data_IF_205440064757
#
_entry.id   IF_205440064757
#
_cell.length_a   1.000
_cell.length_b   1.000
_cell.length_c   1.000
_cell.angle_alpha   90.00
_cell.angle_beta   90.00
_cell.angle_gamma   90.00
#
_symmetry.space_group_name_H-M   'P 1'
#
loop_
_entity.id
_entity.type
_entity.pdbx_description
1 polymer ?
#
# COMPACT_ATOMS: atom_id res chain seq x y z
N UNK A 1 3.13 -21.95 -32.13
CA UNK A 1 2.00 -22.11 -31.59
C UNK A 1 0.98 -21.06 -30.81
N UNK A 2 -0.28 -21.38 -30.79
CA UNK A 2 -1.05 -20.56 -30.33
C UNK A 2 -1.19 -19.82 -29.21
N UNK A 3 -0.89 -18.57 -29.08
CA UNK A 3 -1.40 -18.30 -27.72
C UNK A 3 -2.24 -18.83 -26.66
N UNK A 4 -3.47 -19.25 -27.09
CA UNK A 4 -4.22 -19.93 -25.95
C UNK A 4 -3.48 -20.81 -26.03
N UNK A 5 -2.60 -22.46 -26.48
CA UNK A 5 -1.57 -23.48 -26.01
C UNK A 5 -0.86 -22.90 -25.00
N UNK A 6 -0.07 -21.59 -25.72
CA UNK A 6 1.16 -21.42 -25.03
C UNK A 6 0.65 -21.38 -23.60
N UNK A 7 -0.21 -20.05 -22.88
CA UNK A 7 -1.01 -20.24 -21.50
C UNK A 7 -1.50 -21.58 -20.91
N UNK A 8 -1.41 -22.46 -22.01
CA UNK A 8 -1.83 -24.07 -21.01
C UNK A 8 -0.18 -24.27 -20.27
N UNK A 9 0.66 -24.28 -20.91
CA UNK A 9 1.77 -24.48 -20.39
C UNK A 9 2.77 -23.60 -19.26
N UNK A 10 2.00 -22.74 -18.77
CA UNK A 10 1.84 -21.72 -18.24
C UNK A 10 2.10 -22.89 -16.82
N UNK A 11 2.82 -22.08 -15.60
CA UNK A 11 3.44 -22.72 -14.20
C UNK A 11 1.95 -22.20 -13.77
N UNK A 12 1.22 -23.27 -12.57
CA UNK A 12 0.49 -23.32 -11.65
C UNK A 12 1.24 -22.10 -10.52
N UNK A 13 2.11 -21.29 -10.39
CA UNK A 13 2.68 -20.52 -9.44
C UNK A 13 2.29 -19.59 -9.85
N UNK A 14 2.81 -18.63 -8.68
CA UNK A 14 2.90 -17.24 -8.36
C UNK A 14 3.56 -16.25 -9.46
N UNK A 15 3.35 -15.16 -9.84
CA UNK A 15 4.31 -14.19 -10.59
C UNK A 15 3.80 -13.44 -11.81
N UNK A 16 4.77 -12.66 -12.56
CA UNK A 16 4.26 -11.74 -13.25
C UNK A 16 4.47 -11.85 -14.52
N UNK A 17 3.05 -11.34 -15.43
CA UNK A 17 3.08 -11.94 -16.94
C UNK A 17 3.39 -10.32 -17.50
N UNK A 18 3.61 -10.36 -18.98
CA UNK A 18 4.28 -9.12 -19.52
C UNK A 18 3.16 -9.31 -21.10
N UNK A 19 1.62 -8.68 -21.67
CA UNK A 19 1.57 -9.04 -22.81
C UNK A 19 2.56 -7.92 -24.00
N UNK A 20 2.72 -8.66 -25.01
CA UNK A 20 3.22 -7.61 -25.99
C UNK A 20 2.60 -7.69 -27.43
N UNK A 21 3.21 -6.28 -27.93
CA UNK A 21 2.10 -6.32 -29.08
C UNK A 21 2.87 -7.20 -30.88
N UNK A 22 2.85 -6.67 -31.53
CA UNK A 22 3.27 -7.80 -33.06
C UNK A 22 4.99 -7.28 -33.25
N UNK A 23 5.24 -5.82 -32.46
CA UNK A 23 6.59 -5.32 -31.89
C UNK A 23 7.67 -5.70 -31.10
N UNK A 24 7.07 -6.45 -30.24
CA UNK A 24 7.84 -7.44 -29.50
C UNK A 24 7.44 -6.20 -28.41
N UNK A 25 7.08 -5.16 -28.20
CA UNK A 25 7.04 -3.98 -26.81
C UNK A 25 6.27 -4.69 -26.06
N UNK A 26 6.47 -4.17 -24.93
CA UNK A 26 5.31 -4.34 -23.71
C UNK A 26 4.28 -3.75 -23.55
N UNK A 27 2.97 -4.06 -23.85
CA UNK A 27 1.95 -2.95 -23.74
C UNK A 27 0.77 -3.36 -22.23
N UNK A 28 0.99 -4.36 -21.39
CA UNK A 28 0.64 -5.09 -20.21
C UNK A 28 1.54 -5.82 -19.27
N UNK A 29 1.62 -5.52 -18.35
CA UNK A 29 2.08 -5.92 -16.89
C UNK A 29 1.13 -5.98 -15.70
N UNK A 30 0.97 -7.53 -15.76
CA UNK A 30 0.03 -7.86 -14.37
C UNK A 30 0.52 -8.92 -13.39
N UNK A 31 0.34 -9.42 -12.22
CA UNK A 31 0.82 -9.90 -11.35
C UNK A 31 -0.58 -11.28 -10.93
N UNK A 32 0.14 -12.53 -10.76
CA UNK A 32 -1.04 -13.42 -10.47
C UNK A 32 -0.58 -14.14 -8.94
N UNK A 33 -1.01 -15.06 -8.44
CA UNK A 33 -1.00 -15.88 -7.80
C UNK A 33 -0.98 -17.31 -8.35
N UNK A 34 -1.08 -17.40 -9.68
CA UNK A 34 -1.24 -18.55 -10.28
C UNK A 34 -1.42 -18.25 -12.11
N UNK A 35 0.09 -18.08 -12.50
CA UNK A 35 0.08 -17.48 -13.67
C UNK A 35 -0.95 -18.24 -14.61
N UNK A 36 -1.36 -19.66 -14.82
CA UNK A 36 -2.03 -20.16 -15.81
C UNK A 36 -3.04 -20.36 -15.79
N UNK A 37 -3.73 -20.33 -14.80
CA UNK A 37 -5.19 -19.68 -13.87
C UNK A 37 -6.05 -18.08 -14.68
N UNK A 38 -4.79 -17.11 -14.64
CA UNK A 38 -4.82 -15.77 -14.78
C UNK A 38 -4.85 -15.68 -16.13
N UNK A 39 -3.69 -16.06 -16.88
CA UNK A 39 -3.59 -16.12 -17.98
C UNK A 39 -4.28 -16.72 -19.08
N UNK A 40 -4.81 -17.83 -18.83
CA UNK A 40 -5.69 -18.55 -19.50
C UNK A 40 -7.15 -17.38 -19.49
N UNK A 41 -7.33 -16.82 -18.62
CA UNK A 41 -8.77 -16.54 -18.41
C UNK A 41 -8.99 -15.18 -19.72
N UNK A 42 -7.90 -14.33 -20.00
CA UNK A 42 -7.97 -13.85 -21.27
C UNK A 42 -8.32 -14.46 -22.51
N UNK A 43 -8.58 -15.86 -22.22
CA UNK A 43 -8.85 -16.68 -23.90
C UNK A 43 -10.15 -17.37 -23.31
N UNK A 44 -11.05 -16.74 -22.72
CA UNK A 44 -12.47 -17.40 -22.23
C UNK A 44 -13.09 -16.38 -22.44
N UNK A 45 -14.69 -17.12 -23.30
CA UNK A 45 -15.68 -16.14 -23.62
C UNK A 45 -15.61 -15.14 -23.57
N UNK A 46 -15.28 -14.36 -24.96
CA UNK A 46 -15.66 -12.78 -25.02
C UNK A 46 -16.93 -12.01 -23.69
N UNK A 47 -17.83 -12.77 -23.85
CA UNK A 47 -19.06 -12.14 -23.05
C UNK A 47 -19.08 -11.78 -21.53
N UNK A 48 -18.27 -11.79 -20.71
CA UNK A 48 -17.38 -11.90 -19.29
C UNK A 48 -16.95 -10.77 -19.58
N UNK A 49 -15.70 -10.06 -20.55
CA UNK A 49 -14.74 -9.62 -20.28
C UNK A 49 -14.95 -7.96 -20.08
N UNK A 50 -14.32 -7.34 -19.59
CA UNK A 50 -14.64 -5.99 -19.39
C UNK A 50 -14.15 -5.25 -21.09
N UNK A 51 -14.72 -4.48 -21.72
CA UNK A 51 -14.27 -3.64 -22.67
C UNK A 51 -13.10 -3.25 -23.43
N UNK A 52 -12.07 -2.73 -21.80
CA UNK A 52 -10.99 -2.72 -22.19
C UNK A 52 -9.77 -3.75 -22.01
N UNK A 53 -10.34 -5.04 -21.73
CA UNK A 53 -9.38 -6.02 -21.68
C UNK A 53 -9.70 -6.78 -23.25
N UNK A 54 -10.56 -6.86 -23.99
CA UNK A 54 -11.09 -7.24 -25.22
C UNK A 54 -10.47 -6.24 -26.04
N UNK A 55 -10.15 -4.79 -26.01
CA UNK A 55 -9.59 -3.76 -27.06
C UNK A 55 -7.88 -4.49 -26.64
N UNK A 56 -7.40 -4.65 -25.47
CA UNK A 56 -6.17 -4.84 -25.25
C UNK A 56 -5.49 -6.45 -25.74
N UNK A 57 -6.52 -7.42 -25.78
CA UNK A 57 -6.39 -8.57 -26.08
C UNK A 57 -6.51 -9.30 -27.92
N UNK A 58 -7.16 -7.76 -28.70
CA UNK A 58 -7.17 -7.86 -30.19
C UNK A 58 -5.49 -7.31 -30.24
N UNK A 59 -4.06 -6.22 -29.56
CA UNK A 59 -3.69 -6.34 -29.91
C UNK A 59 -2.16 -7.77 -29.42
N UNK A 60 -2.48 -7.81 -28.36
CA UNK A 60 -2.24 -8.85 -28.22
C UNK A 60 -1.03 -9.86 -29.49
N UNK A 61 -0.01 -9.49 -29.40
CA UNK A 61 0.96 -10.74 -30.18
C UNK A 61 1.51 -11.54 -29.32
N UNK A 62 2.09 -11.21 -28.44
CA UNK A 62 2.18 -12.45 -27.66
C UNK A 62 2.30 -12.21 -25.96
N UNK A 63 2.71 -12.91 -25.21
CA UNK A 63 3.37 -12.79 -23.86
C UNK A 63 4.30 -13.23 -22.98
N UNK A 64 5.22 -13.10 -22.74
CA UNK A 64 5.99 -13.51 -21.58
C UNK A 64 6.00 -13.80 -20.09
N UNK A 65 6.42 -13.91 -18.86
CA UNK A 65 6.16 -14.68 -17.79
C UNK A 65 7.30 -14.74 -16.74
N UNK A 66 7.47 -14.10 -16.03
CA UNK A 66 8.51 -14.49 -14.53
C UNK A 66 8.12 -14.65 -13.27
N UNK A 67 8.26 -16.01 -12.85
CA UNK A 67 7.89 -16.79 -11.58
C UNK A 67 8.64 -16.38 -10.83
N UNK A 68 7.96 -16.57 -9.63
CA UNK A 68 8.30 -15.73 -8.55
C UNK A 68 8.01 -16.99 -7.07
N UNK A 69 8.36 -16.54 -5.95
CA UNK A 69 8.53 -17.74 -4.53
C UNK A 69 6.90 -17.60 -3.86
N UNK A 70 6.85 -16.29 -3.98
CA UNK A 70 5.60 -15.68 -3.40
C UNK A 70 4.52 -14.74 -4.06
N UNK A 71 3.76 -14.42 -3.22
CA UNK A 71 2.61 -13.27 -3.92
C UNK A 71 3.36 -12.02 -3.73
N UNK A 72 4.16 -11.87 -2.25
CA UNK A 72 4.87 -10.73 -1.93
C UNK A 72 5.95 -10.07 -3.30
N UNK A 73 6.80 -11.14 -3.86
CA UNK A 73 7.58 -10.78 -5.13
C UNK A 73 7.19 -10.86 -6.09
N UNK A 74 6.14 -11.35 -6.39
CA UNK A 74 4.92 -10.91 -7.52
C UNK A 74 4.64 -9.55 -7.91
N UNK A 75 3.65 -9.17 -6.56
CA UNK A 75 3.61 -7.62 -6.41
C UNK A 75 4.62 -6.29 -6.20
N UNK A 76 5.66 -6.36 -5.48
CA UNK A 76 6.78 -5.83 -5.81
C UNK A 76 7.37 -5.97 -7.38
N UNK A 77 8.01 -7.38 -7.91
CA UNK A 77 8.52 -7.15 -9.35
C UNK A 77 6.91 -6.41 -10.16
N UNK A 78 6.17 -6.55 -10.23
CA UNK A 78 5.12 -5.99 -11.04
C UNK A 78 5.13 -4.30 -10.82
N UNK A 79 5.34 -3.85 -10.02
CA UNK A 79 4.87 -2.31 -9.37
C UNK A 79 6.24 -2.06 -10.03
N UNK A 80 7.58 -2.41 -9.49
CA UNK A 80 8.64 -1.80 -10.41
C UNK A 80 8.95 -2.25 -11.88
N UNK A 81 8.35 -3.60 -12.37
CA UNK A 81 7.88 -3.41 -14.21
C UNK A 81 7.60 -2.39 -14.57
N UNK A 82 6.00 -1.99 -13.71
CA UNK A 82 5.17 -0.80 -14.73
C UNK A 82 5.85 0.50 -14.05
N UNK A 83 6.51 0.71 -13.15
CA UNK A 83 7.37 2.43 -13.18
C UNK A 83 8.47 1.87 -13.97
N UNK A 84 9.03 1.01 -14.47
CA UNK A 84 10.13 1.01 -15.36
C UNK A 84 9.71 1.05 -16.85
N UNK A 85 8.52 0.41 -17.69
CA UNK A 85 8.06 0.07 -18.55
C UNK A 85 6.78 1.37 -19.04
N UNK A 86 6.34 1.47 -17.93
CA UNK A 86 5.35 2.68 -18.72
C UNK A 86 4.25 1.89 -19.15
N UNK A 87 3.50 1.14 -19.40
CA UNK A 87 2.79 0.23 -20.00
C UNK A 87 1.55 0.91 -20.96
N UNK A 88 1.37 0.95 -22.28
CA UNK A 88 -0.19 1.72 -22.57
C UNK A 88 -0.91 0.97 -22.19
N UNK A 89 -1.60 0.09 -22.02
CA UNK A 89 -2.94 -0.50 -21.02
C UNK A 89 -2.53 -0.51 -19.86
N UNK A 90 -1.58 -0.53 -19.26
CA UNK A 90 -1.61 -0.21 -17.63
C UNK A 90 -2.14 0.88 -17.23
N UNK A 91 -1.60 2.46 -17.91
CA UNK A 91 -2.10 3.90 -18.01
C UNK A 91 -3.74 3.75 -18.47
N UNK A 92 -4.19 2.79 -19.21
CA UNK A 92 -5.41 3.13 -19.70
C UNK A 92 -6.43 2.04 -19.07
N UNK A 93 -6.15 1.37 -18.49
CA UNK A 93 -7.02 0.00 -17.69
C UNK A 93 -6.68 1.17 -16.14
N UNK A 94 -6.80 2.07 -15.59
CA UNK A 94 -7.13 2.65 -14.87
C UNK A 94 -8.70 2.17 -14.40
N UNK A 95 -8.57 1.85 -13.27
CA UNK A 95 -10.22 0.90 -12.48
C UNK A 95 -9.95 -0.80 -12.99
N UNK A 96 -9.07 -1.59 -12.64
CA UNK A 96 -9.69 -1.60 -11.31
C UNK A 96 -8.25 -1.96 -9.81
N UNK A 97 -7.27 -1.80 -10.09
CA UNK A 97 -6.08 -1.94 -9.12
C UNK A 97 -5.32 -1.14 -9.12
N UNK A 98 -5.51 0.35 -9.15
CA UNK A 98 -4.99 1.31 -8.82
C UNK A 98 -4.74 1.96 -7.46
N UNK A 99 -3.41 2.01 -6.82
CA UNK A 99 -3.53 2.57 -5.72
C UNK A 99 -4.88 4.38 -5.68
N UNK A 100 -5.03 4.49 -5.03
CA UNK A 100 -5.61 5.92 -4.48
C UNK A 100 -4.89 6.85 -3.82
N UNK A 101 -5.21 8.28 -4.01
CA UNK A 101 -4.29 8.68 -3.47
C UNK A 101 -4.85 10.55 -3.35
N UNK A 102 -5.57 10.79 -1.75
CA UNK A 102 -5.64 12.23 -1.02
C UNK A 102 -4.89 13.37 -1.67
N UNK A 103 -4.62 13.96 -2.41
CA UNK A 103 -4.18 14.85 -3.01
C UNK A 103 -4.30 16.64 -2.16
N UNK A 104 -2.82 17.01 -1.44
CA UNK A 104 -3.50 18.20 -1.23
C UNK A 104 -2.37 19.12 -2.18
N UNK A 105 -2.83 20.36 -2.59
CA UNK A 105 -2.20 21.52 -3.17
C UNK A 105 -1.79 22.47 -2.94
N UNK A 106 -0.78 22.40 -1.55
CA UNK A 106 0.12 22.99 -0.58
C UNK A 106 0.24 23.82 -1.49
N UNK A 107 0.71 24.55 -2.28
CA UNK A 107 1.24 25.01 -3.42
C UNK A 107 0.33 26.18 -4.29
N UNK A 108 -0.98 26.32 -4.04
CA UNK A 108 -2.14 26.71 -4.15
C UNK A 108 -2.25 27.61 -3.00
N UNK A 109 -2.42 28.49 -3.55
CA UNK A 109 -3.07 29.80 -2.84
C UNK A 109 -3.81 29.51 -1.62
N UNK A 110 -5.04 28.61 -2.20
CA UNK A 110 -5.86 27.77 -1.59
C UNK A 110 -6.07 26.69 -1.94
N UNK A 111 -5.31 25.94 -1.22
CA UNK A 111 -5.36 24.55 -1.27
C UNK A 111 -6.39 24.04 -1.14
N UNK A 112 -6.59 22.78 -2.04
CA UNK A 112 -7.56 21.87 -2.37
C UNK A 112 -7.66 20.43 -2.16
N UNK A 113 -8.53 19.73 -1.67
CA UNK A 113 -7.95 18.07 -1.82
C UNK A 113 -8.98 17.22 -2.47
N UNK A 114 -8.15 16.78 -3.52
CA UNK A 114 -8.76 15.77 -4.71
C UNK A 114 -8.14 14.51 -4.48
N UNK A 115 -8.51 13.64 -5.67
CA UNK A 115 -8.21 12.00 -5.87
C UNK A 115 -7.55 11.90 -6.82
N UNK A 116 -6.38 11.66 -6.48
CA UNK A 116 -5.29 11.70 -7.44
C UNK A 116 -4.64 9.87 -7.71
N UNK A 117 -4.78 9.40 -9.02
CA UNK A 117 -4.16 8.00 -8.80
C UNK A 117 -2.37 7.99 -9.32
N UNK A 118 -2.25 9.28 -9.76
CA UNK A 118 -0.62 9.67 -10.42
C UNK A 118 -0.13 10.90 -9.23
N UNK A 119 0.36 10.31 -7.90
CA UNK A 119 0.87 11.60 -7.38
C UNK A 119 2.01 12.17 -8.27
N UNK A 120 1.81 13.74 -7.99
CA UNK A 120 3.40 13.95 -8.62
C UNK A 120 4.04 14.69 -7.53
N UNK A 121 5.30 15.72 -8.27
CA UNK A 121 6.44 15.89 -7.05
C UNK A 121 5.99 16.90 -6.62
N UNK A 122 4.48 17.68 -6.63
CA UNK A 122 4.22 18.87 -5.78
C UNK A 122 2.64 18.81 -5.42
N UNK A 123 2.91 19.50 -4.31
CA UNK A 123 1.92 18.98 -3.00
C UNK A 123 2.07 17.84 -2.31
N UNK A 124 1.20 17.25 -0.99
CA UNK A 124 1.04 16.34 -0.31
C UNK A 124 0.00 15.29 -0.76
N UNK A 125 0.86 14.09 -0.48
CA UNK A 125 -0.21 13.09 -1.11
C UNK A 125 -0.24 12.17 0.57
N UNK A 126 -1.47 11.79 0.35
CA UNK A 126 -2.14 10.58 1.62
C UNK A 126 -2.68 9.47 0.87
N UNK A 127 -2.05 8.43 1.32
CA UNK A 127 -2.19 7.37 0.63
C UNK A 127 -1.74 6.14 0.68
N UNK A 128 -1.67 4.91 0.23
CA UNK A 128 -2.89 4.74 -1.00
C UNK A 128 -4.11 3.81 -0.54
N UNK A 129 -4.50 4.11 -1.07
CA UNK A 129 -6.06 3.58 -0.46
C UNK A 129 -6.89 2.72 -1.89
N UNK A 130 -6.32 1.00 -1.32
CA UNK A 130 -6.40 0.17 -2.12
C UNK A 130 -7.80 -0.23 -3.11
N UNK A 131 -8.80 0.95 -2.50
CA UNK A 131 -9.94 1.23 -3.29
C UNK A 131 -10.49 2.74 -3.27
N UNK A 132 -10.65 3.26 -4.57
CA UNK A 132 -10.61 4.83 -4.69
C UNK A 132 -12.03 4.78 -3.75
N UNK A 133 -12.84 3.95 -3.63
CA UNK A 133 -14.27 4.26 -2.64
C UNK A 133 -13.87 4.56 -1.73
N UNK A 134 -12.55 4.30 -0.64
CA UNK A 134 -12.28 4.55 0.72
C UNK A 134 -11.50 6.04 0.91
N UNK A 135 -10.35 6.08 -0.40
CA UNK A 135 -10.22 7.74 -0.48
C UNK A 135 -11.14 8.62 -0.54
N UNK A 136 -12.17 8.34 -1.32
CA UNK A 136 -13.64 9.02 -1.03
C UNK A 136 -14.24 9.07 -0.12
N UNK A 137 -14.38 8.21 0.62
CA UNK A 137 -15.49 8.06 1.74
C UNK A 137 -14.30 9.11 2.97
N UNK A 138 -12.79 8.89 2.93
CA UNK A 138 -12.53 9.67 3.69
C UNK A 138 -12.34 11.28 3.55
N UNK A 139 -12.31 11.21 1.85
CA UNK A 139 -12.60 12.71 1.56
C UNK A 139 -13.54 13.51 2.00
N UNK A 140 -14.57 12.84 1.64
CA UNK A 140 -16.04 13.00 2.28
C UNK A 140 -16.29 13.19 3.49
N UNK A 141 -15.61 13.12 4.08
CA UNK A 141 -15.25 12.75 6.32
C UNK A 141 -14.57 13.99 6.09
N UNK A 142 -13.27 14.39 5.28
CA UNK A 142 -12.72 15.64 5.60
C UNK A 142 -13.69 16.78 5.04
N UNK A 143 -14.04 17.11 4.56
CA UNK A 143 -14.71 17.79 3.68
C UNK A 143 -15.88 18.30 4.73
N UNK A 144 -16.53 16.91 5.41
CA UNK A 144 -17.76 17.51 6.43
C UNK A 144 -17.18 18.08 7.71
N UNK A 145 -15.63 17.65 8.09
CA UNK A 145 -15.34 18.29 9.44
C UNK A 145 -14.21 19.57 9.27
N UNK A 146 -14.48 19.80 7.91
CA UNK A 146 -12.99 20.75 7.88
C UNK A 146 -13.79 21.67 7.11
N UNK A 147 -13.15 23.37 7.10
CA UNK A 147 -14.28 24.16 6.02
C UNK A 147 -13.05 24.57 4.96
N UNK A 148 -13.09 23.17 3.92
CA UNK A 148 -12.28 23.26 3.00
C UNK A 148 -12.99 23.72 1.59
N UNK A 149 -12.29 23.98 1.07
CA UNK A 149 -13.05 24.56 -0.69
C UNK A 149 -13.44 23.24 -1.32
N UNK A 150 -14.30 23.05 -1.82
CA UNK A 150 -15.16 21.54 -2.62
C UNK A 150 -15.01 21.68 -4.06
N UNK A 151 -14.76 23.40 -4.56
CA UNK A 151 -15.24 23.36 -5.76
C UNK A 151 -13.72 23.40 -7.08
N UNK A 152 -14.15 22.44 -8.04
CA UNK A 152 -13.45 22.06 -9.08
C UNK A 152 -12.78 22.24 -9.85
N UNK A 153 -12.95 23.48 -9.82
CA UNK A 153 -12.37 24.63 -10.77
C UNK A 153 -10.93 25.43 -10.01
N UNK A 154 -9.84 24.80 -10.33
CA UNK A 154 -8.48 25.67 -10.40
C UNK A 154 -8.41 26.76 -10.18
N UNK A 155 -8.98 27.47 -11.07
CA UNK A 155 -9.08 29.28 -10.58
C UNK A 155 -10.26 29.65 -9.53
N UNK A 156 -10.30 30.14 -8.96
CA UNK A 156 -11.13 30.65 -7.70
C UNK A 156 -12.03 31.44 -8.55
N UNK A 157 -13.46 31.02 -8.77
CA UNK A 157 -14.87 32.22 -9.18
C UNK A 157 -14.60 33.21 -8.47
N UNK A 158 -14.98 34.36 -9.19
CA UNK A 158 -14.82 35.64 -8.44
C UNK A 158 -16.35 36.12 -8.38
N UNK A 159 -17.15 36.35 -7.09
CA UNK A 159 -19.07 36.49 -7.42
C UNK A 159 -19.44 35.27 -7.20
N UNK A 160 -21.03 36.09 -7.20
CA UNK A 160 -22.01 35.11 -6.91
C UNK A 160 -21.88 34.38 -5.04
N UNK A 161 -23.54 33.80 -4.54
CA UNK A 161 -23.56 32.93 -3.67
C UNK A 161 -23.39 31.68 -3.95
N UNK A 162 -22.00 31.49 -2.92
CA UNK A 162 -21.65 29.87 -2.76
C UNK A 162 -22.38 29.29 -1.94
N UNK A 163 -23.40 27.97 -2.44
CA UNK A 163 -23.90 26.99 -1.69
C UNK A 163 -23.16 26.46 -0.55
N UNK A 164 -21.83 26.16 -0.66
CA UNK A 164 -20.73 25.69 0.30
C UNK A 164 -20.70 26.12 1.66
N UNK A 165 -20.34 27.84 1.32
CA UNK A 165 -20.33 28.24 2.28
C UNK A 165 -21.36 28.97 2.99
N UNK A 166 -22.81 29.49 2.26
CA UNK A 166 -24.48 28.91 3.20
C UNK A 166 -24.24 27.78 4.03
N UNK A 167 -24.22 26.77 3.30
CA UNK A 167 -23.96 25.55 4.33
C UNK A 167 -22.72 25.31 5.65
N UNK A 168 -21.90 26.49 5.52
CA UNK A 168 -20.74 26.23 6.40
C UNK A 168 -19.91 25.20 5.96
N UNK A 169 -19.92 24.32 4.82
CA UNK A 169 -18.99 23.63 4.52
C UNK A 169 -17.31 23.66 3.85
N UNK A 170 -17.07 25.16 3.90
CA UNK A 170 -16.41 25.96 3.08
C UNK A 170 -16.07 27.41 3.97
N UNK A 171 -15.39 27.93 4.23
CA UNK A 171 -14.51 29.40 4.67
C UNK A 171 -15.01 30.56 3.45
N UNK A 172 -15.20 29.66 1.97
CA UNK A 172 -15.46 31.10 1.33
C UNK A 172 -15.07 31.81 0.92
N UNK A 173 -13.45 30.83 0.62
CA UNK A 173 -12.26 31.70 -0.18
C UNK A 173 -12.19 32.42 -1.88
N UNK A 174 -13.14 31.78 -2.09
CA UNK A 174 -14.00 32.36 -3.40
C UNK A 174 -14.74 33.46 -3.76
N UNK A 175 -15.28 33.78 -2.68
CA UNK A 175 -16.01 35.05 -2.44
C UNK A 175 -15.53 35.96 -1.65
N UNK A 176 -13.86 35.84 -1.12
CA UNK A 176 -13.09 37.40 0.10
C UNK A 176 -13.84 36.56 1.58
N UNK A 177 -14.16 35.78 1.88
CA UNK A 177 -14.88 36.07 3.30
C UNK A 177 -14.10 35.31 3.97
N UNK A 178 -13.14 35.10 3.79
CA UNK A 178 -11.94 34.34 4.74
C UNK A 178 -10.59 35.29 3.86
N UNK A 179 -9.35 35.50 4.50
CA UNK A 179 -8.25 35.55 4.35
C UNK A 179 -7.78 34.39 4.29
N UNK A 180 -6.00 34.34 3.50
CA UNK A 180 -5.43 33.48 2.90
C UNK A 180 -4.91 32.66 4.44
N UNK A 181 -4.45 33.24 5.56
CA UNK A 181 -4.03 32.80 6.73
C UNK A 181 -4.91 31.67 7.11
N UNK A 182 -6.51 31.73 7.77
CA UNK A 182 -7.33 31.42 8.01
C UNK A 182 -8.00 30.21 7.37
N UNK A 183 -7.41 30.41 6.15
CA UNK A 183 -7.96 28.97 5.49
C UNK A 183 -7.56 28.11 5.29
N UNK A 184 -5.15 28.42 5.57
CA UNK A 184 -4.31 27.86 5.80
C UNK A 184 -4.51 26.58 7.12
N UNK A 185 -4.73 27.49 8.05
CA UNK A 185 -4.98 26.91 9.60
C UNK A 185 -6.17 25.73 9.57
N UNK A 186 -7.21 26.26 8.32
CA UNK A 186 -8.44 25.02 8.00
C UNK A 186 -7.80 23.74 7.61
N UNK A 187 -6.36 24.05 6.36
CA UNK A 187 -5.96 23.32 5.54
C UNK A 187 -5.05 22.10 6.48
N UNK A 188 -4.41 23.10 7.67
CA UNK A 188 -3.19 22.64 8.56
C UNK A 188 -3.66 21.29 10.10
N UNK A 189 -5.11 22.01 10.01
CA UNK A 189 -6.03 21.16 10.78
C UNK A 189 -6.36 19.56 9.89
N UNK A 190 -6.74 19.76 8.72
CA UNK A 190 -6.79 18.50 8.08
C UNK A 190 -5.85 17.76 7.89
N UNK A 191 -4.57 18.38 7.32
CA UNK A 191 -3.16 17.88 7.31
C UNK A 191 -2.99 17.38 8.72
N UNK A 192 -3.08 17.74 9.82
CA UNK A 192 -2.44 17.20 11.30
C UNK A 192 -3.08 15.86 11.39
N UNK A 193 -4.89 16.19 11.13
CA UNK A 193 -5.64 14.25 11.38
C UNK A 193 -4.99 13.68 10.33
N UNK A 194 -5.28 13.45 8.93
CA UNK A 194 -4.77 13.04 7.96
C UNK A 194 -3.11 12.15 8.36
N UNK A 195 -2.31 13.22 8.98
CA UNK A 195 -0.94 12.48 9.29
C UNK A 195 -1.40 11.81 10.91
N UNK A 196 -2.59 11.82 11.83
CA UNK A 196 -2.45 11.37 12.77
C UNK A 196 -1.88 11.93 14.00
N UNK A 197 -1.70 13.04 13.87
CA UNK A 197 -1.10 13.91 14.89
C UNK A 197 -2.50 14.84 15.79
N UNK A 198 -3.48 15.17 15.36
CA UNK A 198 -4.71 15.77 15.74
C UNK A 198 -5.51 14.19 16.16
N UNK A 199 -6.27 14.11 17.25
CA UNK A 199 -7.45 13.22 17.78
C UNK A 199 -8.32 14.01 17.71
N UNK A 200 -8.70 15.09 18.00
CA UNK A 200 -9.93 16.10 18.44
C UNK A 200 -11.09 15.43 17.58
N UNK A 201 -10.81 15.34 16.19
CA UNK A 201 -11.85 14.52 15.28
C UNK A 201 -12.88 13.37 16.04
N UNK A 202 -11.40 12.54 16.47
CA UNK A 202 -12.15 10.76 16.96
C UNK A 202 -12.68 11.28 18.55
N UNK A 203 -12.60 12.14 19.31
CA UNK A 203 -12.97 12.49 20.41
C UNK A 203 -14.41 13.16 20.20
N UNK A 204 -14.38 14.28 19.46
CA UNK A 204 -15.75 14.49 18.54
C UNK A 204 -16.73 13.59 17.89
N UNK A 205 -16.47 12.74 17.57
CA UNK A 205 -16.97 11.61 16.67
C UNK A 205 -17.98 10.92 17.58
N UNK A 206 -16.78 10.36 18.70
CA UNK A 206 -17.13 9.51 19.88
C UNK A 206 -18.49 9.62 20.94
N UNK A 207 -17.71 11.34 21.45
CA UNK A 207 -19.06 11.91 21.89
C UNK A 207 -20.32 12.22 21.50
N UNK A 208 -20.27 12.63 20.14
CA UNK A 208 -21.99 12.49 19.27
C UNK A 208 -22.31 11.10 19.10
N UNK A 209 -21.17 10.35 18.67
CA UNK A 209 -21.83 8.74 18.66
C UNK A 209 -22.84 8.44 19.84
N UNK A 210 -22.33 8.49 21.38
CA UNK A 210 -23.08 8.73 22.48
C UNK A 210 -24.05 9.43 22.82
N UNK A 211 -23.74 10.75 22.50
CA UNK A 211 -24.99 11.54 22.34
C UNK A 211 -26.42 11.32 21.87
N UNK A 212 -26.12 10.53 20.56
CA UNK A 212 -27.13 10.39 19.75
C UNK A 212 -27.97 8.92 19.89
N UNK A 213 -26.84 8.39 20.84
CA UNK A 213 -27.49 7.01 21.71
C UNK A 213 -28.19 6.98 22.39
N UNK A 214 -27.88 7.71 23.53
CA UNK A 214 -28.35 8.49 24.76
C UNK A 214 -29.74 9.17 24.01
N UNK A 215 -30.28 9.33 23.38
CA UNK A 215 -31.63 10.54 22.54
C UNK A 215 -32.29 9.40 22.11
N UNK A 216 -31.55 7.97 21.92
CA UNK A 216 -32.16 6.59 21.30
C UNK A 216 -32.19 7.09 19.36
N UNK A 217 -31.13 8.12 19.13
CA UNK A 217 -31.46 8.79 17.31
C UNK A 217 -30.28 7.34 16.68
N UNK A 218 -31.12 6.18 16.80
CA UNK A 218 -30.04 5.32 16.44
C UNK A 218 -29.34 5.30 15.06
N UNK A 219 -30.34 6.00 14.13
CA UNK A 219 -29.43 6.04 12.69
C UNK A 219 -28.41 7.01 12.50
N UNK A 220 -28.45 8.17 13.30
CA UNK A 220 -27.47 9.10 13.71
C UNK A 220 -26.25 8.57 14.59
N UNK A 221 -26.45 7.44 14.98
CA UNK A 221 -25.66 7.14 15.97
C UNK A 221 -24.81 6.02 15.38
N UNK A 222 -25.63 5.05 13.94
CA UNK A 222 -24.61 4.66 13.36
C UNK A 222 -24.41 5.47 12.22
N UNK A 223 -24.44 6.37 11.65
CA UNK A 223 -23.36 7.54 10.72
C UNK A 223 -22.06 7.84 11.60
N UNK A 224 -22.57 8.51 13.03
CA UNK A 224 -21.31 8.82 13.83
C UNK A 224 -20.12 7.29 13.93
N UNK A 225 -20.88 5.99 14.25
CA UNK A 225 -19.98 5.19 14.57
C UNK A 225 -18.84 4.98 12.91
N UNK A 226 -19.93 4.78 12.09
CA UNK A 226 -19.26 4.55 10.51
C UNK A 226 -18.17 5.45 10.05
N UNK A 227 -18.38 6.64 10.70
CA UNK A 227 -17.29 7.67 10.02
C UNK A 227 -15.74 7.35 11.67
N UNK A 228 -16.54 7.32 12.79
CA UNK A 228 -15.46 7.16 13.68
C UNK A 228 -14.34 6.00 13.47
N UNK A 229 -15.24 4.82 12.91
CA UNK A 229 -14.44 3.42 12.23
C UNK A 229 -13.73 3.85 11.35
N UNK A 230 -14.00 4.64 10.61
CA UNK A 230 -13.33 5.41 9.36
C UNK A 230 -11.89 6.38 9.45
N UNK A 231 -12.21 7.19 10.29
CA UNK A 231 -10.99 7.93 11.13
C UNK A 231 -10.20 6.85 12.04
N UNK A 232 -10.93 6.05 12.68
CA UNK A 232 -9.70 5.36 13.38
C UNK A 232 -9.17 4.27 12.55
N UNK A 233 -9.77 3.82 11.46
CA UNK A 233 -8.56 3.34 10.40
C UNK A 233 -7.36 4.26 10.03
N UNK A 234 -7.70 5.14 9.89
CA UNK A 234 -6.92 6.32 9.34
C UNK A 234 -6.10 6.71 10.18
N UNK A 235 -5.86 6.55 11.23
CA UNK A 235 -4.92 7.26 12.37
C UNK A 235 -4.01 5.94 12.72
N UNK A 236 -4.62 4.60 12.82
CA UNK A 236 -3.81 3.19 12.92
C UNK A 236 -2.82 3.52 11.93
N UNK A 237 -3.24 3.39 10.49
CA UNK A 237 -2.60 3.05 9.21
C UNK A 237 -1.41 4.34 9.35
N UNK A 238 -1.58 5.82 9.84
CA UNK A 238 -0.43 6.59 9.96
C UNK A 238 0.31 6.53 10.94
N UNK A 239 -0.33 6.22 12.20
CA UNK A 239 0.62 5.31 13.87
C UNK A 239 1.76 4.34 12.89
N UNK A 240 1.41 3.69 12.43
CA UNK A 240 1.73 2.03 11.97
C UNK A 240 2.90 2.67 10.68
N UNK A 241 2.79 3.45 9.74
CA UNK A 241 3.60 4.22 9.14
C UNK A 241 5.02 4.73 9.59
N UNK A 242 4.30 5.58 10.60
CA UNK A 242 5.37 6.71 11.15
C UNK A 242 6.01 5.65 12.59
N UNK A 243 5.69 4.70 12.86
CA UNK A 243 6.17 3.56 13.56
C UNK A 243 7.24 3.00 12.52
N UNK A 244 6.86 2.67 11.40
CA UNK A 244 7.64 1.58 10.90
C UNK A 244 8.71 2.68 10.09
N UNK A 245 8.52 3.82 9.90
CA UNK A 245 9.45 4.78 9.37
C UNK A 245 10.46 5.14 10.61
N UNK A 246 10.33 4.89 11.97
CA UNK A 246 11.34 5.16 12.88
C UNK A 246 12.18 3.44 13.19
N UNK A 247 11.52 2.43 12.46
CA UNK A 247 12.44 1.31 12.45
C UNK A 247 12.41 0.97 11.38
N UNK A 248 14.08 0.96 10.54
CA UNK A 248 14.50 1.22 9.52
C UNK A 248 14.87 -0.23 8.75
N UNK A 249 14.69 -1.31 9.60
CA UNK A 249 15.07 -2.99 8.99
C UNK A 249 14.22 -4.24 9.41
N UNK A 250 13.69 -4.92 8.73
CA UNK A 250 12.99 -5.96 9.33
C UNK A 250 13.38 -7.06 8.50
N UNK A 251 12.70 -7.80 9.68
CA UNK A 251 13.34 -9.55 8.71
C UNK A 251 11.45 -10.22 8.87
N UNK A 252 11.41 -10.88 7.21
CA UNK A 252 10.11 -10.95 7.20
C UNK A 252 10.81 -12.77 6.57
N UNK A 253 9.57 -14.02 6.62
CA UNK A 253 9.80 -15.38 6.84
C UNK A 253 8.66 -15.76 6.23
N UNK A 254 8.73 -16.35 4.81
CA UNK A 254 7.45 -16.63 4.06
C UNK A 254 7.81 -18.32 4.54
N UNK A 255 7.17 -19.20 4.96
CA UNK A 255 6.72 -20.85 4.60
C UNK A 255 6.34 -20.87 3.34
N UNK A 256 7.05 -21.79 2.20
CA UNK A 256 6.20 -21.84 1.08
C UNK A 256 5.58 -22.98 0.91
N UNK A 257 6.04 -24.38 1.59
CA UNK A 257 5.84 -25.80 1.56
C UNK A 257 5.89 -26.66 2.72
N UNK A 258 6.29 -25.85 3.82
CA UNK A 258 6.98 -26.87 5.14
C UNK A 258 8.07 -27.15 4.90
N UNK A 259 8.83 -27.30 3.71
CA UNK A 259 9.90 -27.31 3.72
C UNK A 259 11.28 -26.68 3.36
N UNK A 260 10.86 -25.30 2.48
CA UNK A 260 11.46 -24.61 2.36
C UNK A 260 10.57 -22.85 3.12
N UNK A 261 11.53 -21.97 3.15
CA UNK A 261 11.63 -21.13 3.48
C UNK A 261 11.77 -19.63 2.12
N UNK A 262 10.99 -18.37 2.13
CA UNK A 262 11.83 -17.24 1.55
C UNK A 262 11.97 -16.45 2.56
N UNK A 263 13.10 -15.81 2.87
CA UNK A 263 13.77 -14.66 3.61
C UNK A 263 13.89 -13.58 2.68
N UNK A 264 13.10 -12.31 3.31
CA UNK A 264 12.73 -10.72 2.84
C UNK A 264 13.75 -10.12 4.05
N UNK A 265 14.56 -9.04 3.24
CA UNK A 265 14.92 -8.05 4.31
C UNK A 265 14.75 -7.00 3.23
N UNK A 266 13.72 -6.44 4.48
CA UNK A 266 13.00 -4.87 4.63
C UNK A 266 14.12 -3.88 4.97
N UNK A 267 14.53 -3.04 4.34
CA UNK A 267 15.16 -1.66 4.87
C UNK A 267 14.63 -0.80 3.36
N UNK A 268 14.64 0.13 4.71
CA UNK A 268 14.05 1.77 4.44
C UNK A 268 12.31 1.75 3.74
N UNK A 269 11.58 0.64 4.00
CA UNK A 269 10.59 0.07 3.20
C UNK A 269 10.60 -0.15 1.72
N UNK A 270 11.79 -0.54 1.63
CA UNK A 270 12.67 -1.37 0.26
C UNK A 270 12.44 -3.16 0.78
N UNK A 271 12.08 -3.66 -0.36
CA UNK A 271 12.80 -5.23 -0.62
C UNK A 271 13.95 -4.91 -0.73
N UNK A 272 15.10 -5.03 0.04
CA UNK A 272 16.48 -4.68 -0.22
C UNK A 272 16.89 -6.34 -1.01
N UNK A 273 16.71 -7.14 -0.31
CA UNK A 273 17.18 -9.07 -0.44
C UNK A 273 16.26 -9.61 -0.38
N UNK A 274 16.40 -10.54 -0.92
CA UNK A 274 15.25 -11.90 -0.74
C UNK A 274 16.14 -13.37 -0.91
N UNK A 275 15.71 -13.88 -0.49
CA UNK A 275 16.73 -15.10 -0.22
C UNK A 275 15.96 -17.02 0.07
N UNK A 276 15.93 -18.03 -1.01
CA UNK A 276 15.14 -19.15 -0.74
C UNK A 276 16.32 -19.74 0.26
N UNK A 277 15.53 -20.50 1.32
CA UNK A 277 16.33 -21.35 2.18
C UNK A 277 15.52 -22.77 2.44
N UNK A 278 16.49 -24.00 2.68
CA UNK A 278 16.02 -25.03 2.42
C UNK A 278 15.78 -25.09 4.13
N UNK A 279 14.71 -25.90 4.79
CA UNK A 279 14.16 -26.31 5.97
C UNK A 279 14.47 -27.73 6.30
N UNK A 280 14.36 -28.72 5.35
CA UNK A 280 14.28 -29.79 5.45
C UNK A 280 15.44 -30.50 5.69
N UNK A 281 15.67 -31.34 6.85
CA UNK A 281 16.90 -31.75 7.18
C UNK A 281 17.33 -30.75 8.07
N UNK A 282 17.29 -29.66 8.22
CA UNK A 282 17.82 -28.79 8.72
C UNK A 282 17.33 -28.62 10.85
N UNK A 283 18.52 -28.77 11.62
CA UNK A 283 17.54 -28.29 13.30
C UNK A 283 17.45 -27.35 13.12
N UNK A 284 17.06 -26.82 14.50
CA UNK A 284 17.00 -25.50 14.55
C UNK A 284 18.16 -24.55 14.62
N UNK A 285 19.43 -25.15 15.52
CA UNK A 285 20.25 -24.53 15.83
C UNK A 285 21.17 -24.11 14.21
N UNK A 286 20.86 -25.04 13.01
CA UNK A 286 21.59 -24.68 11.82
C UNK A 286 20.91 -23.62 11.08
N UNK A 287 19.40 -23.61 11.47
CA UNK A 287 18.85 -22.21 10.71
C UNK A 287 18.82 -21.11 11.41
N UNK A 288 19.13 -21.27 12.94
CA UNK A 288 19.21 -19.85 13.52
C UNK A 288 20.91 -19.37 12.85
N UNK A 289 22.09 -20.21 13.44
CA UNK A 289 22.83 -19.62 12.61
C UNK A 289 23.23 -19.24 10.67
N UNK A 290 22.30 -19.56 10.36
CA UNK A 290 22.07 -19.38 8.90
C UNK A 290 21.71 -18.00 8.62
N UNK A 291 20.82 -17.76 9.87
CA UNK A 291 19.57 -16.40 9.88
C UNK A 291 20.97 -15.07 10.87
N UNK A 292 21.21 -15.85 11.48
CA UNK A 292 22.29 -14.61 11.70
C UNK A 292 23.09 -14.48 10.87
N UNK A 293 23.80 -15.66 10.15
CA UNK A 293 24.87 -14.78 9.12
C UNK A 293 24.40 -14.16 7.79
N UNK A 294 23.42 -14.59 7.16
CA UNK A 294 22.39 -14.01 6.63
C UNK A 294 22.35 -12.56 7.00
N UNK A 295 21.60 -11.98 8.67
CA UNK A 295 21.75 -10.63 8.68
C UNK A 295 23.08 -9.92 8.99
N UNK A 296 23.90 -10.58 9.18
CA UNK A 296 25.10 -10.09 9.54
C UNK A 296 26.11 -8.98 8.42
N UNK A 297 25.93 -9.88 7.19
CA UNK A 297 26.12 -9.71 6.06
C UNK A 297 25.70 -8.49 5.99
N UNK A 298 24.10 -8.43 5.60
CA UNK A 298 23.65 -7.51 5.24
C UNK A 298 23.79 -5.96 6.13
N UNK A 299 23.94 -5.86 7.50
CA UNK A 299 23.69 -4.98 8.34
C UNK A 299 25.29 -4.20 8.08
N UNK A 300 26.24 -5.18 7.69
CA UNK A 300 27.89 -4.90 7.82
C UNK A 300 28.02 -4.02 6.18
N UNK A 301 27.06 -4.14 5.53
CA UNK A 301 27.45 -3.11 4.48
C UNK A 301 26.99 -1.36 4.66
N UNK A 302 28.08 -0.96 5.03
CA UNK A 302 28.13 0.65 5.63
C UNK A 302 27.50 1.36 4.62
N UNK A 303 26.56 2.33 5.14
CA UNK A 303 25.87 3.44 4.14
C UNK A 303 26.78 3.92 3.13
N UNK A 304 26.06 4.28 2.00
CA UNK A 304 26.51 5.62 1.14
C UNK A 304 25.06 6.53 1.16
N UNK A 305 23.93 6.05 1.23
CA UNK A 305 22.42 6.65 0.77
C UNK A 305 22.36 7.73 1.90
N UNK A 306 22.52 8.79 2.14
CA UNK A 306 22.33 10.31 2.99
C UNK A 306 20.68 10.16 2.94
N UNK A 307 19.91 10.47 3.70
CA UNK A 307 18.72 10.42 3.82
C UNK A 307 18.06 11.26 2.73
N UNK A 308 17.72 10.96 1.81
CA UNK A 308 16.55 11.91 0.73
C UNK A 308 15.33 11.19 1.30
N UNK A 309 14.18 12.42 1.43
CA UNK A 309 12.95 11.92 1.91
C UNK A 309 12.43 10.90 0.60
N UNK A 310 11.70 9.66 0.95
CA UNK A 310 10.58 9.13 0.71
C UNK A 310 10.32 9.49 -0.78
N UNK A 311 11.03 9.35 -1.96
CA UNK A 311 10.69 9.69 -3.45
C UNK A 311 9.31 8.84 -3.60
N UNK A 312 8.07 9.10 -4.30
CA UNK A 312 7.43 8.48 -4.77
C UNK A 312 7.50 7.16 -5.04
N UNK A 313 8.42 6.63 -5.50
CA UNK A 313 9.04 4.77 -5.79
C UNK A 313 8.47 4.47 -4.75
N UNK A 314 9.46 5.07 -3.99
CA UNK A 314 9.33 3.91 -2.57
C UNK A 314 8.21 3.87 -1.48
N UNK A 315 7.34 4.67 -2.18
CA UNK A 315 5.71 4.55 -1.32
C UNK A 315 4.73 3.36 -1.30
N UNK A 316 5.00 3.55 -3.21
CA UNK A 316 3.83 2.16 -3.42
C UNK A 316 4.89 0.80 -3.00
N UNK A 317 6.30 0.84 -3.00
CA UNK A 317 6.40 -0.30 -2.34
C UNK A 317 6.73 -0.97 -1.00
N UNK A 318 6.74 0.52 -0.21
CA UNK A 318 6.09 0.20 1.23
C UNK A 318 4.94 -0.05 1.48
N UNK A 319 4.03 0.28 0.59
CA UNK A 319 2.57 -0.19 1.06
C UNK A 319 2.32 -1.36 0.72
N UNK A 320 3.08 -1.93 -0.26
CA UNK A 320 2.93 -3.45 -0.56
C UNK A 320 3.90 -3.93 0.91
N UNK A 321 4.57 -3.59 0.82
CA UNK A 321 4.95 -4.52 2.08
C UNK A 321 4.42 -4.63 2.84
N UNK A 322 3.82 -2.69 3.89
CA UNK A 322 2.98 -2.83 4.54
C UNK A 322 1.54 -3.77 5.13
N UNK A 323 0.59 -3.48 3.48
CA UNK A 323 -0.24 -4.46 3.92
C UNK A 323 0.07 -6.22 3.42
N UNK A 324 1.58 -6.65 2.77
CA UNK A 324 1.41 -7.93 3.10
C UNK A 324 1.84 -8.34 4.21
N UNK A 325 2.55 -7.44 5.19
CA UNK A 325 3.44 -8.22 6.37
C UNK A 325 2.05 -7.89 7.67
N UNK A 326 1.33 -7.05 7.22
CA UNK A 326 -0.24 -6.87 8.32
C UNK A 326 -1.39 -7.77 7.67
N UNK A 327 -0.94 -8.42 6.68
CA UNK A 327 -2.49 -9.67 6.53
C UNK A 327 -1.88 -10.70 7.20
N UNK A 328 -3.27 -11.31 8.13
CA UNK A 328 -3.13 -12.32 8.90
C UNK A 328 -2.65 -13.47 8.49
N UNK A 329 -1.61 -13.82 8.00
CA UNK A 329 -1.13 -15.11 7.17
C UNK A 329 -0.78 -15.96 8.28
N UNK A 330 -0.83 -16.73 8.40
CA UNK A 330 -0.59 -17.97 9.08
C UNK A 330 0.77 -18.89 8.76
N UNK A 331 1.36 -18.39 7.44
CA UNK A 331 2.76 -18.85 7.10
C UNK A 331 3.47 -17.82 6.94
N UNK A 332 3.29 -16.25 7.20
CA UNK A 332 4.05 -15.32 7.57
C UNK A 332 4.35 -14.81 8.84
N UNK A 333 5.61 -14.87 9.01
CA UNK A 333 6.65 -13.94 10.48
C UNK A 333 7.54 -13.52 10.09
N UNK A 334 7.41 -12.47 11.26
CA UNK A 334 8.33 -11.18 10.77
C UNK A 334 9.05 -10.86 11.98
N UNK A 335 10.28 -10.13 12.31
CA UNK A 335 10.59 -9.45 13.46
C UNK A 335 11.28 -8.34 12.95
N UNK A 336 11.79 -7.17 14.42
CA UNK A 336 12.62 -6.06 14.16
C UNK A 336 13.81 -6.49 13.95
N UNK A 337 14.78 -5.55 12.87
CA UNK A 337 16.06 -5.82 13.62
C UNK A 337 16.79 -4.59 14.38
N UNK A 338 17.64 -4.81 14.85
CA UNK A 338 18.00 -3.85 15.80
C UNK A 338 19.17 -2.90 14.96
N UNK A 339 18.95 -1.91 14.97
CA UNK A 339 20.03 -0.25 14.43
C UNK A 339 21.33 -0.39 14.54
N UNK A 340 22.10 -1.15 15.62
CA UNK A 340 22.88 -1.28 15.86
C UNK A 340 23.48 -2.81 16.36
N UNK A 341 23.48 -3.37 15.63
CA UNK A 341 23.29 -5.04 15.99
C UNK A 341 24.74 -5.12 16.91
N UNK A 342 25.75 -4.58 16.75
CA UNK A 342 27.61 -4.93 17.48
C UNK A 342 27.34 -4.00 18.84
N UNK A 343 25.90 -3.59 19.46
CA UNK A 343 25.98 -3.21 20.65
C UNK A 343 25.87 -4.90 21.90
N UNK A 344 26.66 -5.08 22.42
CA UNK A 344 26.58 -6.55 23.21
C UNK A 344 25.18 -6.88 23.81
N UNK A 345 24.10 -5.95 24.27
CA UNK A 345 22.89 -5.78 23.86
C UNK A 345 21.77 -6.00 23.30
N UNK A 346 21.95 -5.51 22.22
CA UNK A 346 21.62 -5.48 20.68
C UNK A 346 21.35 -6.84 20.10
N UNK A 347 22.65 -7.37 20.42
CA UNK A 347 23.36 -8.70 19.76
C UNK A 347 22.28 -9.92 20.09
N UNK A 348 22.46 -9.72 21.92
CA UNK A 348 21.63 -10.57 22.85
C UNK A 348 20.25 -10.55 22.45
N UNK A 349 19.47 -9.34 22.08
CA UNK A 349 18.40 -9.13 21.85
C UNK A 349 17.60 -9.98 20.70
N UNK A 350 18.65 -9.77 19.54
CA UNK A 350 18.39 -10.50 18.35
C UNK A 350 18.27 -12.09 18.68
N UNK A 351 19.56 -12.10 19.03
CA UNK A 351 19.60 -13.74 19.20
C UNK A 351 18.26 -14.41 19.75
N UNK A 352 17.81 -13.83 21.06
CA UNK A 352 16.50 -14.14 21.71
C UNK A 352 15.20 -13.94 20.76
N UNK A 353 14.89 -12.98 19.53
CA UNK A 353 14.32 -12.60 19.17
C UNK A 353 14.20 -13.73 17.86
N UNK A 354 15.87 -14.21 17.21
CA UNK A 354 15.63 -15.37 16.19
C UNK A 354 15.23 -16.57 16.83
N UNK A 355 15.40 -17.10 17.61
CA UNK A 355 15.28 -18.31 18.22
C UNK A 355 13.42 -17.98 19.00
N UNK A 356 13.06 -17.31 19.01
CA UNK A 356 10.80 -17.07 19.12
C UNK A 356 11.05 -17.50 17.70
N UNK A 357 11.59 -16.78 16.73
CA UNK A 357 11.15 -17.09 15.24
C UNK A 357 11.20 -18.72 14.56
N UNK A 358 12.78 -18.93 15.14
CA UNK A 358 12.72 -20.31 14.40
C UNK A 358 11.97 -21.58 15.12
N UNK A 359 11.61 -21.12 16.53
CA UNK A 359 10.71 -21.62 17.38
C UNK A 359 9.23 -21.99 16.80
N UNK A 360 8.87 -20.46 16.01
CA UNK A 360 7.86 -20.57 15.63
C UNK A 360 7.43 -21.10 14.07
N UNK A 361 8.27 -21.02 13.59
CA UNK A 361 8.98 -21.32 12.01
C UNK A 361 8.40 -23.07 12.40
N UNK A 362 9.57 -24.09 13.09
CA UNK A 362 9.37 -25.48 13.77
C UNK A 362 8.04 -25.78 13.88
N UNK A 363 7.29 -24.91 14.67
CA UNK A 363 6.10 -25.50 15.21
C UNK A 363 4.85 -25.23 14.01
N UNK A 364 5.00 -24.20 13.52
CA UNK A 364 3.88 -24.27 12.53
C UNK A 364 4.43 -24.88 11.16
N UNK A 365 5.85 -25.77 11.23
CA UNK A 365 5.96 -26.74 10.23
C UNK A 365 5.61 -28.30 10.86
N UNK A 366 5.34 -28.47 12.01
CA UNK A 366 5.12 -29.75 12.49
C UNK A 366 3.21 -29.86 12.54
N UNK A 367 2.90 -28.47 12.26
CA UNK A 367 1.42 -28.73 12.13
C UNK A 367 0.72 -29.13 10.97
N UNK A 368 1.71 -28.55 9.88
CA UNK A 368 1.31 -29.40 8.13
C UNK A 368 1.86 -30.15 7.95
N UNK A 369 2.82 -31.27 9.12
CA UNK A 369 2.86 -32.85 8.40
C UNK A 369 2.20 -33.54 9.72
N UNK A 370 0.97 -33.32 10.61
CA UNK A 370 -0.11 -33.90 10.99
C UNK A 370 -1.13 -33.13 10.55
#
# INVERSE_FOLDING_TARGET
MNLKEKAKLLPEKAGVYLMKDAMDHVIYVGKSKNLRQRVKQYFQSMKSQSPKVERMMGVVKDFQYIVTDTELEALVLECRLIKEIKPFYNRLMKNDQGYAYIHISIEDEFPRLSIVYNPADQGLYFGPFAKSSMAEKILELIHKYFQIRRCSSQRIPKGGGCLNYQLHNCLGACIESCDHKAYREEIDKAVSFLEGRDQSLLIFLQEKMAAAAAQLEYHKAAIYRDELALAKMLNQRQKAIKTIEKQRDLLAVELLNGKQAKLFYIRNYKLWLKRRILLEGKSKEVLLEELKEFIFLQLNEENTEKQKRLKREALDEAQILYHYLQGKRKNLFSMKLPKHPFSQKASRKLEEDLEKLVEKLYHQIGCIEE
#
